data_IF_894281134935
#
_entry.id   IF_894281134935
#
_cell.length_a   1.000
_cell.length_b   1.000
_cell.length_c   1.000
_cell.angle_alpha   90.00
_cell.angle_beta   90.00
_cell.angle_gamma   90.00
#
_symmetry.space_group_name_H-M   'P 1'
#
loop_
_entity.id
_entity.type
_entity.pdbx_description
1 polymer ?
#
# COMPACT_ATOMS: atom_id res chain seq x y z
N UNK A 1 -25.13 2.77 3.45
CA UNK A 1 -23.38 3.37 3.76
C UNK A 1 -22.11 3.03 2.73
N UNK A 2 -22.09 3.92 1.53
CA UNK A 2 -21.15 3.48 0.84
C UNK A 2 -19.70 3.55 1.56
N UNK A 3 -19.31 2.03 1.73
CA UNK A 3 -18.14 1.62 2.17
C UNK A 3 -16.43 2.56 1.42
N UNK A 4 -16.26 3.25 2.16
CA UNK A 4 -14.75 4.10 1.66
C UNK A 4 -13.92 2.65 1.35
N UNK A 5 -13.23 2.91 0.26
CA UNK A 5 -12.94 1.89 -0.44
C UNK A 5 -11.12 1.83 -0.27
N UNK A 6 -10.94 3.29 0.79
CA UNK A 6 -10.12 3.09 1.40
C UNK A 6 -9.77 3.84 3.04
N UNK A 7 -8.89 3.72 3.42
CA UNK A 7 -8.53 4.09 4.70
C UNK A 7 -7.62 5.25 5.40
N UNK A 8 -7.90 6.41 6.09
CA UNK A 8 -6.86 7.76 6.39
C UNK A 8 -5.42 7.11 7.06
N UNK A 9 -4.49 7.30 6.28
CA UNK A 9 -3.27 7.65 7.13
C UNK A 9 -2.62 8.77 7.24
N UNK A 10 -2.12 10.04 8.23
CA UNK A 10 -1.36 10.87 8.02
C UNK A 10 0.02 10.70 8.12
N UNK A 11 0.58 11.70 7.85
CA UNK A 11 2.51 11.95 7.10
C UNK A 11 2.70 13.13 7.08
N UNK A 12 3.55 13.58 8.29
CA UNK A 12 3.80 14.70 8.24
C UNK A 12 5.53 14.61 7.61
N UNK A 13 6.22 13.93 7.60
CA UNK A 13 7.73 13.66 7.09
C UNK A 13 8.20 12.79 8.37
N UNK A 14 8.23 13.32 9.34
CA UNK A 14 8.95 11.90 10.65
C UNK A 14 8.00 10.86 10.85
N UNK A 15 6.63 11.24 11.16
CA UNK A 15 5.32 10.68 12.06
C UNK A 15 4.60 10.13 11.16
N UNK A 16 4.52 8.92 11.41
CA UNK A 16 3.41 8.12 10.64
C UNK A 16 2.01 8.01 11.61
N UNK A 17 0.73 8.75 11.31
CA UNK A 17 -0.72 8.16 12.17
C UNK A 17 -1.34 7.50 10.85
N UNK A 18 -2.21 6.15 11.64
CA UNK A 18 -2.83 5.77 11.02
C UNK A 18 -4.52 6.84 11.58
N UNK A 19 -5.71 6.93 11.15
CA UNK A 19 -6.60 7.68 11.31
C UNK A 19 -6.07 9.41 11.16
N UNK A 20 -6.57 10.46 12.22
CA UNK A 20 -6.55 11.77 12.23
C UNK A 20 -5.09 11.96 12.96
N UNK A 21 -3.87 12.97 12.24
CA UNK A 21 -2.86 12.74 13.06
C UNK A 21 -2.49 13.98 12.24
N UNK A 22 -0.89 15.03 12.68
CA UNK A 22 -0.45 16.38 11.16
C UNK A 22 0.26 15.71 10.25
N UNK A 23 0.26 17.02 9.47
CA UNK A 23 0.75 16.50 8.40
C UNK A 23 -0.15 16.28 7.10
N UNK A 24 0.29 15.28 5.70
CA UNK A 24 -0.76 15.52 4.95
C UNK A 24 -1.16 14.00 4.90
N UNK A 25 -2.44 14.20 4.42
CA UNK A 25 -3.73 12.90 4.31
C UNK A 25 -3.57 12.06 3.30
N UNK A 26 -3.44 10.96 3.48
CA UNK A 26 -3.95 9.58 2.47
C UNK A 26 -4.42 8.70 2.58
N UNK A 27 -4.95 8.27 1.40
CA UNK A 27 -5.77 7.10 1.29
C UNK A 27 -5.13 5.86 1.16
N UNK A 28 -5.27 5.14 2.06
CA UNK A 28 -4.01 3.64 2.28
C UNK A 28 -5.11 2.45 2.01
N UNK A 29 -5.09 1.05 1.83
CA UNK A 29 -5.64 0.43 1.64
C UNK A 29 -5.57 -0.08 3.15
N UNK A 30 -6.94 -0.34 3.36
CA UNK A 30 -8.08 -0.73 4.99
C UNK A 30 -7.33 -2.04 5.68
N UNK A 31 -7.03 -2.83 4.82
CA UNK A 31 -6.51 -3.90 4.77
C UNK A 31 -5.32 -4.15 5.80
N UNK A 32 -4.13 -3.12 5.40
CA UNK A 32 -2.85 -2.74 6.03
C UNK A 32 -3.41 -2.74 7.15
N UNK A 33 -4.51 -1.56 7.75
CA UNK A 33 -4.67 -1.29 9.28
C UNK A 33 -5.18 -2.26 9.97
N UNK A 34 -4.81 -2.48 11.25
CA UNK A 34 -5.04 -3.26 12.47
C UNK A 34 -6.72 -2.84 12.34
N UNK A 35 -7.49 -2.16 12.06
CA UNK A 35 -8.93 -1.87 12.19
C UNK A 35 -9.67 -2.19 13.79
N UNK A 36 -8.43 -1.96 14.67
CA UNK A 36 -9.05 -1.97 16.14
C UNK A 36 -8.74 -2.97 16.68
N UNK A 37 -7.99 -4.27 15.79
CA UNK A 37 -7.48 -4.97 16.37
C UNK A 37 -5.81 -4.53 16.56
N UNK A 38 -5.30 -5.50 17.55
CA UNK A 38 -3.67 -5.84 17.80
C UNK A 38 -2.45 -5.91 16.23
N UNK A 39 -1.97 -4.93 16.01
CA UNK A 39 -0.89 -5.10 14.49
C UNK A 39 0.15 -5.41 15.06
N UNK A 40 0.80 -5.73 14.31
CA UNK A 40 2.35 -6.61 14.67
C UNK A 40 3.00 -5.89 15.38
N UNK A 41 3.57 -6.17 16.61
CA UNK A 41 4.27 -5.90 17.69
C UNK A 41 5.82 -5.61 16.81
N UNK A 42 6.78 -4.65 16.99
CA UNK A 42 7.91 -4.27 16.83
C UNK A 42 8.20 -3.83 15.83
N UNK A 43 6.86 -3.38 14.32
CA UNK A 43 6.96 -3.72 13.37
C UNK A 43 7.97 -2.48 12.85
N UNK A 44 7.99 -2.62 11.05
CA UNK A 44 8.93 -1.00 10.71
C UNK A 44 8.07 -0.47 9.47
N UNK A 45 7.67 0.55 9.53
CA UNK A 45 7.00 1.40 8.24
C UNK A 45 8.07 2.16 7.51
N UNK A 46 8.44 1.63 6.16
CA UNK A 46 9.02 2.49 5.31
C UNK A 46 8.28 3.40 4.58
N UNK A 47 8.25 4.41 4.69
CA UNK A 47 7.10 5.42 4.05
C UNK A 47 7.64 6.70 2.70
N UNK A 48 7.51 5.93 1.91
CA UNK A 48 8.24 6.46 0.59
C UNK A 48 6.80 7.57 0.10
N UNK A 49 6.86 9.03 0.79
CA UNK A 49 5.73 9.88 0.56
C UNK A 49 6.42 11.07 0.64
N UNK A 50 5.88 12.64 -0.09
CA UNK A 50 6.06 13.57 0.64
C UNK A 50 5.35 14.15 1.25
N UNK A 51 5.59 15.19 2.79
CA UNK A 51 4.65 15.73 3.43
C UNK A 51 4.35 17.23 2.51
N UNK A 52 4.85 17.43 1.66
CA UNK A 52 4.35 18.83 0.49
C UNK A 52 3.16 18.38 -0.25
N UNK A 53 2.20 19.21 0.01
CA UNK A 53 0.98 19.34 -1.05
C UNK A 53 1.26 19.82 -1.91
N UNK A 54 2.32 20.14 -2.86
CA UNK A 54 2.75 20.51 -4.31
C UNK A 54 3.29 19.04 -4.62
N UNK A 55 3.48 18.10 -3.81
CA UNK A 55 3.93 16.73 -4.23
C UNK A 55 2.96 15.51 -5.14
N UNK A 56 3.04 15.55 -6.33
CA UNK A 56 1.79 15.05 -6.37
C UNK A 56 2.04 13.88 -8.00
N UNK A 57 1.79 12.78 -8.49
CA UNK A 57 2.28 12.40 -9.83
C UNK A 57 1.19 11.65 -9.80
N UNK A 58 0.83 11.61 -11.66
CA UNK A 58 -0.45 10.65 -11.80
C UNK A 58 0.03 9.11 -11.58
N UNK A 59 -1.20 8.62 -11.23
CA UNK A 59 -0.85 7.01 -11.38
C UNK A 59 -0.62 5.99 -12.52
N UNK A 60 -0.86 7.04 -13.61
CA UNK A 60 -0.58 6.04 -15.07
C UNK A 60 0.86 6.71 -15.16
N UNK A 61 1.41 7.49 -14.78
CA UNK A 61 2.92 7.80 -14.91
C UNK A 61 3.80 6.94 -15.24
N UNK A 62 4.68 6.48 -16.20
CA UNK A 62 5.64 5.50 -16.30
C UNK A 62 6.42 5.16 -15.14
N UNK A 63 6.56 5.78 -14.32
CA UNK A 63 7.42 5.90 -13.20
C UNK A 63 6.64 5.24 -12.09
N UNK A 64 5.24 5.69 -12.05
CA UNK A 64 4.75 4.99 -10.99
C UNK A 64 4.42 3.76 -11.10
N UNK A 65 4.54 3.57 -12.41
CA UNK A 65 4.06 1.87 -12.90
C UNK A 65 5.63 1.15 -13.05
N UNK A 66 6.43 1.93 -13.29
CA UNK A 66 7.77 1.15 -13.12
C UNK A 66 7.92 0.94 -11.66
N UNK A 67 8.05 0.77 -10.78
CA UNK A 67 8.23 1.00 -9.06
C UNK A 67 7.17 -0.19 -9.31
N UNK A 68 5.84 0.25 -9.26
CA UNK A 68 5.01 -1.06 -9.34
C UNK A 68 5.28 -2.28 -9.69
N UNK A 69 5.97 -2.85 -10.78
CA UNK A 69 6.26 -3.77 -11.68
C UNK A 69 7.45 -4.40 -10.91
N UNK A 70 8.32 -3.17 -10.26
CA UNK A 70 9.46 -3.52 -9.53
C UNK A 70 9.37 -4.41 -8.44
N UNK A 71 8.17 -3.87 -7.72
CA UNK A 71 7.69 -4.52 -6.29
C UNK A 71 7.32 -5.70 -6.59
N UNK A 72 6.08 -5.73 -7.47
CA UNK A 72 6.08 -7.59 -8.43
C UNK A 72 7.01 -8.44 -8.25
N UNK A 73 7.66 -8.00 -9.15
CA UNK A 73 9.07 -8.54 -9.65
C UNK A 73 10.12 -8.92 -8.79
N UNK A 74 10.00 -8.23 -8.21
CA UNK A 74 11.41 -8.76 -6.85
C UNK A 74 10.98 -8.29 -5.75
N UNK A 75 10.58 -6.55 -5.42
CA UNK A 75 9.97 -6.31 -3.80
C UNK A 75 9.65 -7.25 -3.09
N UNK A 76 8.65 -7.68 -3.31
CA UNK A 76 7.97 -8.53 -2.63
C UNK A 76 8.17 -9.97 -2.10
N UNK A 77 8.89 -10.26 -2.50
CA UNK A 77 9.69 -12.43 -3.16
C UNK A 77 10.85 -11.14 -1.93
N UNK A 78 12.17 -10.38 -2.27
CA UNK A 78 13.15 -10.12 -1.27
C UNK A 78 12.34 -10.11 0.03
N UNK A 79 11.61 -9.67 0.54
CA UNK A 79 10.68 -9.49 1.88
C UNK A 79 10.51 -10.78 2.48
N UNK A 80 9.84 -11.71 1.81
CA UNK A 80 9.35 -13.01 1.97
C UNK A 80 8.67 -12.76 3.29
N UNK A 81 8.51 -13.49 4.16
CA UNK A 81 8.18 -13.71 5.52
C UNK A 81 7.93 -12.42 5.97
N UNK A 82 8.97 -11.28 6.27
CA UNK A 82 9.08 -10.29 6.86
C UNK A 82 8.28 -9.01 6.40
N UNK A 83 7.68 -9.78 5.24
CA UNK A 83 6.23 -8.53 4.96
C UNK A 83 5.47 -8.75 5.60
N UNK A 84 5.01 -7.45 6.14
CA UNK A 84 4.06 -7.20 6.94
C UNK A 84 2.57 -6.82 5.88
N UNK A 85 2.91 -6.17 5.27
CA UNK A 85 1.81 -5.32 4.31
C UNK A 85 2.64 -4.38 3.44
N UNK A 86 1.81 -3.89 2.59
CA UNK A 86 2.25 -3.19 1.12
C UNK A 86 1.12 -2.62 0.62
N UNK A 87 1.25 -1.33 0.48
CA UNK A 87 0.14 -0.13 -0.32
C UNK A 87 0.91 1.40 -0.54
N UNK A 88 0.20 1.03 -1.68
CA UNK A 88 0.40 2.52 -2.20
C UNK A 88 -0.78 3.73 -1.69
N UNK A 89 -0.03 4.86 -1.54
CA UNK A 89 -0.93 6.14 -0.85
C UNK A 89 -1.83 7.13 -2.08
N UNK A 90 -2.98 7.18 -2.23
CA UNK A 90 -3.64 7.60 -2.59
C UNK A 90 -4.09 9.34 -2.39
N UNK A 91 -3.69 9.90 -2.95
CA UNK A 91 -4.46 11.82 -2.88
C UNK A 91 -5.54 11.95 -3.06
N UNK A 92 -5.97 11.40 -4.37
CA UNK A 92 -7.08 11.30 -4.97
C UNK A 92 -7.44 10.52 -5.87
N UNK A 93 -8.17 10.39 -6.89
CA UNK A 93 -8.99 8.68 -7.86
C UNK A 93 -7.96 9.27 -8.82
N UNK A 94 -6.88 10.03 -9.08
CA UNK A 94 -6.21 10.31 -9.78
C UNK A 94 -4.78 10.64 -9.68
N UNK A 95 -4.24 10.94 -8.56
CA UNK A 95 -3.23 10.90 -8.20
C UNK A 95 -2.23 10.13 -6.97
N UNK A 96 -1.12 9.58 -7.29
CA UNK A 96 -0.21 8.62 -6.66
C UNK A 96 0.11 9.85 -5.68
N UNK A 97 0.29 9.14 -4.53
CA UNK A 97 0.97 10.48 -3.22
C UNK A 97 2.05 9.84 -2.32
N UNK A 98 2.45 8.17 -3.04
CA UNK A 98 3.63 7.61 -2.28
C UNK A 98 3.40 5.95 -1.93
N UNK A 99 4.12 5.48 -1.23
CA UNK A 99 4.13 3.72 -0.53
C UNK A 99 4.25 4.00 0.46
N UNK A 100 3.41 2.93 1.18
CA UNK A 100 4.26 2.40 2.45
C UNK A 100 4.58 0.94 2.78
N UNK A 101 5.72 0.42 2.55
CA UNK A 101 5.97 -0.60 2.98
C UNK A 101 6.18 -1.27 4.45
N UNK A 102 5.18 -2.32 5.21
CA UNK A 102 5.54 -2.46 6.61
C UNK A 102 5.93 -3.59 6.64
N UNK A 103 7.25 -4.23 7.61
CA UNK A 103 8.27 -5.23 7.49
C UNK A 103 8.39 -5.46 8.91
N UNK A 104 8.71 -6.75 9.54
CA UNK A 104 8.99 -7.00 10.82
C UNK A 104 10.64 -6.91 10.60
N UNK A 105 11.72 -6.06 9.73
CA UNK A 105 12.74 -5.62 9.85
C UNK A 105 12.94 -4.65 9.08
N UNK A 106 13.79 -3.71 9.05
CA UNK A 106 14.32 -2.60 8.36
C UNK A 106 14.81 -3.14 7.01
N UNK A 107 15.72 -4.13 7.37
CA UNK A 107 17.19 -4.85 6.90
C UNK A 107 16.98 -4.23 5.55
N UNK A 108 15.98 -4.46 4.49
CA UNK A 108 15.87 -4.79 2.72
C UNK A 108 15.65 -2.83 2.35
N UNK A 109 15.06 -1.78 3.59
CA UNK A 109 14.47 -0.63 2.97
C UNK A 109 15.59 0.09 2.06
N UNK A 110 16.75 -0.06 1.95
CA UNK A 110 17.93 0.02 1.16
C UNK A 110 17.22 0.52 0.12
N UNK A 111 16.70 -0.98 -0.66
CA UNK A 111 16.48 -1.33 -1.53
C UNK A 111 14.86 -1.45 -1.99
N UNK A 112 14.47 -0.43 -1.14
CA UNK A 112 12.52 -0.16 -1.43
C UNK A 112 12.57 0.49 -2.68
N UNK A 113 11.50 -0.15 -3.77
CA UNK A 113 11.54 0.37 -5.33
C UNK A 113 10.60 2.03 -4.95
N UNK A 114 10.15 2.15 -4.37
CA UNK A 114 9.20 3.16 -4.31
C UNK A 114 10.14 4.48 -3.68
N UNK A 115 11.18 4.32 -2.36
CA UNK A 115 11.88 5.51 -2.64
C UNK A 115 12.62 6.23 -3.91
N UNK A 116 12.59 5.56 -5.46
CA UNK A 116 13.19 6.60 -6.34
C UNK A 116 12.17 7.53 -6.59
N UNK A 117 10.63 7.60 -5.94
CA UNK A 117 10.14 8.85 -6.39
C UNK A 117 9.91 9.52 -5.27
N UNK A 118 9.42 9.10 -4.12
CA UNK A 118 10.03 9.72 -2.86
C UNK A 118 10.85 9.18 -1.83
N UNK A 119 11.78 10.03 -1.31
CA UNK A 119 12.75 9.58 -0.11
C UNK A 119 11.89 8.69 1.00
N UNK A 120 12.45 7.76 1.36
CA UNK A 120 11.93 6.57 2.51
C UNK A 120 12.04 6.99 3.84
N UNK A 121 11.31 6.96 4.59
CA UNK A 121 11.63 7.11 6.18
C UNK A 121 11.14 6.00 6.88
N UNK A 122 11.98 5.44 7.31
CA UNK A 122 11.39 4.01 8.44
C UNK A 122 11.58 4.36 9.53
N UNK A 123 9.61 4.03 10.20
CA UNK A 123 9.47 4.93 11.79
C UNK A 123 8.58 2.78 11.98
N UNK A 124 9.24 3.08 13.78
CA UNK A 124 8.80 1.98 13.70
C UNK A 124 6.90 2.09 14.17
N UNK A 125 6.53 0.82 14.12
CA UNK A 125 4.98 1.00 14.19
C UNK A 125 4.21 -0.44 14.76
N UNK A 126 3.48 -0.44 15.22
CA UNK A 126 2.57 -1.66 15.42
C UNK A 126 0.89 -1.17 15.42
N UNK A 127 0.75 -0.45 14.51
CA UNK A 127 -0.53 -0.15 14.07
C UNK A 127 -0.84 -1.12 12.74
N UNK A 128 -0.01 -1.57 11.74
CA UNK A 128 -0.34 -2.47 10.86
C UNK A 128 -1.03 -4.09 11.22
N UNK A 129 -1.73 -4.64 9.85
CA UNK A 129 -2.07 -6.03 9.77
C UNK A 129 -1.53 -6.51 8.84
N UNK A 130 -0.74 -8.07 9.06
CA UNK A 130 -0.27 -9.17 8.17
C UNK A 130 -1.37 -8.66 6.55
N UNK A 131 -0.79 -8.77 5.67
CA UNK A 131 -1.63 -8.79 4.46
C UNK A 131 -0.66 -9.10 3.64
N UNK A 132 -2.06 -10.69 2.88
CA UNK A 132 -1.07 -11.66 2.02
C UNK A 132 -0.71 -10.58 0.44
N UNK A 133 0.18 -10.80 -0.13
CA UNK A 133 0.79 -9.83 -1.31
C UNK A 133 -0.23 -10.76 -2.34
N UNK A 134 -0.86 -9.52 -3.41
CA UNK A 134 -1.36 -10.17 -4.59
C UNK A 134 -0.51 -10.77 -5.30
N UNK A 135 -1.79 -11.76 -5.86
CA UNK A 135 -1.44 -12.54 -6.70
C UNK A 135 -0.91 -12.31 -8.14
N UNK A 136 0.68 -12.50 -8.43
CA UNK A 136 1.11 -11.71 -9.62
C UNK A 136 0.67 -10.62 -10.03
N UNK A 137 1.36 -10.24 -11.62
CA UNK A 137 1.12 -9.08 -12.42
C UNK A 137 -0.65 -8.74 -12.65
N UNK A 138 -1.21 -8.42 -11.88
CA UNK A 138 -2.64 -8.26 -11.91
C UNK A 138 -2.65 -6.81 -12.53
N UNK A 139 -3.60 -7.18 -14.10
CA UNK A 139 -3.93 -6.33 -14.65
C UNK A 139 -5.06 -5.41 -14.00
N UNK A 140 -4.51 -3.61 -13.42
CA UNK A 140 -5.35 -2.95 -12.48
C UNK A 140 -6.56 -2.02 -13.28
N UNK A 141 -7.66 -2.54 -12.55
CA UNK A 141 -8.82 -1.66 -13.00
C UNK A 141 -8.69 -0.77 -12.13
N UNK A 142 -8.71 0.96 -13.10
CA UNK A 142 -9.29 1.97 -12.65
C UNK A 142 -10.42 2.25 -11.47
N UNK A 143 -10.41 2.46 -10.04
CA UNK A 143 -11.13 2.73 -9.33
C UNK A 143 -10.66 3.69 -8.29
N UNK A 144 -9.76 4.41 -8.33
CA UNK A 144 -9.22 5.14 -7.40
C UNK A 144 -8.86 4.55 -6.03
N UNK A 145 -9.01 3.02 -5.95
CA UNK A 145 -8.31 2.74 -4.61
C UNK A 145 -6.98 2.21 -4.99
N UNK A 146 -6.46 2.28 -3.07
CA UNK A 146 -4.86 1.87 -3.36
C UNK A 146 -4.35 0.63 -3.45
N UNK A 147 -3.38 0.57 -4.29
CA UNK A 147 -2.90 -1.03 -4.84
C UNK A 147 -3.00 -1.57 -3.53
N UNK A 148 -2.82 -2.63 -3.08
CA UNK A 148 -3.53 -3.85 -3.92
C UNK A 148 -5.25 -4.04 -4.18
N UNK A 149 -5.75 -2.92 -3.90
CA UNK A 149 -7.34 -3.02 -3.29
C UNK A 149 -7.99 -3.89 -4.39
N UNK A 150 -7.45 -4.17 -5.64
CA UNK A 150 -8.31 -4.87 -6.50
C UNK A 150 -8.04 -5.88 -6.59
N UNK A 151 -9.61 -7.28 -5.65
CA UNK A 151 -9.66 -8.58 -5.71
C UNK A 151 -10.26 -8.71 -7.18
N UNK A 152 -9.63 -10.05 -7.65
CA UNK A 152 -10.77 -10.70 -8.33
C UNK A 152 -11.31 -11.62 -7.20
N UNK A 153 -12.72 -11.73 -7.30
CA UNK A 153 -13.29 -13.66 -7.14
C UNK A 153 -12.72 -14.30 -7.25
N UNK A 154 -12.33 -15.09 -6.08
CA UNK A 154 -11.72 -16.67 -5.92
C UNK A 154 -12.68 -17.64 -7.05
N UNK A 155 -11.91 -18.05 -7.99
CA UNK A 155 -12.47 -18.72 -9.24
C UNK A 155 -12.54 -20.49 -8.63
N UNK A 156 -13.81 -20.53 -7.53
CA UNK A 156 -14.40 -21.45 -6.40
C UNK A 156 -15.76 -21.30 -6.72
N UNK A 157 -16.50 -20.60 -7.65
CA UNK A 157 -17.93 -20.90 -7.99
C UNK A 157 -17.55 -21.33 -9.62
N UNK A 158 -17.42 -22.16 -9.44
CA UNK A 158 -17.96 -23.35 -10.76
C UNK A 158 -19.61 -23.80 -10.25
N UNK A 159 -20.46 -23.11 -10.91
CA UNK A 159 -21.91 -23.49 -10.61
C UNK A 159 -22.21 -24.20 -12.04
N UNK A 160 -22.67 -25.47 -12.45
CA UNK A 160 -22.68 -26.05 -13.81
C UNK A 160 -23.79 -25.45 -14.24
N UNK A 161 -23.82 -24.71 -15.46
CA UNK A 161 -25.11 -24.95 -16.56
C UNK A 161 -25.34 -25.99 -17.19
N UNK A 162 -26.50 -25.99 -16.74
CA UNK A 162 -27.66 -27.14 -16.94
C UNK A 162 -28.13 -26.57 -17.96
N UNK A 163 -28.15 -26.99 -19.53
CA UNK A 163 -28.82 -26.90 -20.46
C UNK A 163 -30.00 -27.62 -20.63
N UNK A 164 -31.00 -26.60 -20.85
CA UNK A 164 -32.48 -27.03 -21.30
C UNK A 164 -33.11 -26.78 -22.35
#
# INVERSE_FOLDING_TARGET
MSERSYADVHWDGVRLSPGAGPGRRFGIDPRCLAGGGRGVAGAWAHVCASPDPAARILFDAPEVQQVRRDALAWWIDLLGDDLVCLSTLTLDSSHYGGAITVARSRAHFAWDPFARLFAGVAVATDAFAPVAPPPGPVLERYAGAPWPAGSFADSSSSRPYSVT
#
